data_IF_997200294709
#
_entry.id   IF_997200294709
#
_cell.length_a   1.000
_cell.length_b   1.000
_cell.length_c   1.000
_cell.angle_alpha   90.00
_cell.angle_beta   90.00
_cell.angle_gamma   90.00
#
_symmetry.space_group_name_H-M   'P 1'
#
loop_
_entity.id
_entity.type
_entity.pdbx_description
1 polymer ?
#
# COMPACT_ATOMS: atom_id res chain seq x y z
N UNK A 1 1.39 5.30 6.13
CA UNK A 1 -0.28 5.43 5.72
C UNK A 1 -1.10 6.04 5.99
N UNK A 2 -2.11 6.57 5.46
CA UNK A 2 -2.99 7.54 5.94
C UNK A 2 -3.63 7.92 7.27
N UNK A 3 -3.75 6.97 8.01
CA UNK A 3 -4.18 7.64 9.40
C UNK A 3 -3.38 7.83 10.16
N UNK A 4 -2.04 7.88 9.86
CA UNK A 4 -0.76 8.68 10.76
C UNK A 4 0.55 9.88 9.77
N UNK A 5 -0.28 9.69 8.37
CA UNK A 5 0.15 10.48 7.49
C UNK A 5 -0.14 12.66 7.90
N UNK A 6 1.42 12.80 8.10
CA UNK A 6 1.30 14.51 8.50
C UNK A 6 2.13 15.15 6.81
N UNK A 7 1.34 15.75 6.47
CA UNK A 7 -0.10 16.67 7.05
C UNK A 7 -1.25 16.50 7.02
N UNK A 8 -1.71 17.04 8.02
CA UNK A 8 -3.16 16.78 8.32
C UNK A 8 -4.13 17.55 8.89
N UNK A 9 -5.56 18.18 8.45
CA UNK A 9 -6.11 18.21 9.12
C UNK A 9 -7.60 19.42 8.41
N UNK A 10 -8.14 20.35 9.06
CA UNK A 10 -8.77 21.26 8.48
C UNK A 10 -8.57 22.97 8.29
N UNK A 11 -8.19 23.54 7.09
CA UNK A 11 -7.92 24.76 7.07
C UNK A 11 -9.35 25.65 6.53
N UNK A 12 -9.21 26.73 6.94
CA UNK A 12 -10.07 27.67 6.02
C UNK A 12 -9.18 28.63 4.81
N UNK A 13 -9.40 28.42 4.06
CA UNK A 13 -8.82 29.06 2.85
C UNK A 13 -8.85 30.78 3.01
N UNK A 14 -7.98 31.20 1.69
CA UNK A 14 -8.37 32.77 1.36
C UNK A 14 -9.78 33.38 1.30
N UNK A 15 -10.54 31.70 0.18
CA UNK A 15 -11.60 32.49 -0.24
C UNK A 15 -12.68 32.58 0.82
N UNK A 16 -12.38 31.60 2.06
CA UNK A 16 -13.32 31.57 3.19
C UNK A 16 -13.56 30.14 2.92
N UNK A 17 -13.58 29.47 2.81
CA UNK A 17 -13.72 28.09 2.04
C UNK A 17 -12.98 27.41 3.09
N UNK A 18 -13.88 25.70 3.87
CA UNK A 18 -13.10 24.97 4.61
C UNK A 18 -12.69 23.76 3.94
N UNK A 19 -11.36 23.61 3.65
CA UNK A 19 -10.19 22.29 3.47
C UNK A 19 -10.41 21.54 4.25
N UNK A 20 -10.10 19.99 4.39
CA UNK A 20 -10.05 18.87 4.95
C UNK A 20 -8.96 18.20 4.48
N UNK A 21 -7.87 17.77 4.80
CA UNK A 21 -6.86 17.34 4.12
C UNK A 21 -6.00 16.05 5.01
N UNK A 22 -5.30 15.14 4.02
CA UNK A 22 -4.33 13.95 4.80
C UNK A 22 -3.40 13.83 4.31
N UNK A 23 -2.28 13.46 4.44
CA UNK A 23 -1.47 12.73 3.35
C UNK A 23 -1.69 11.19 3.64
N UNK A 24 -1.81 10.53 2.62
CA UNK A 24 -1.19 9.00 2.31
C UNK A 24 -0.03 9.18 1.80
N UNK A 25 0.97 8.91 3.06
CA UNK A 25 2.28 8.16 2.18
C UNK A 25 2.96 7.06 3.23
N UNK A 26 3.67 6.08 2.47
CA UNK A 26 4.77 5.22 2.61
C UNK A 26 6.09 5.73 2.78
N UNK A 27 7.28 5.47 3.36
CA UNK A 27 8.45 4.71 3.07
C UNK A 27 8.49 3.57 2.48
N UNK A 28 9.71 3.39 1.87
CA UNK A 28 10.11 2.24 1.70
C UNK A 28 10.14 0.61 2.22
N UNK A 29 11.05 0.89 3.57
CA UNK A 29 11.34 0.37 4.72
C UNK A 29 9.95 0.06 5.81
N UNK A 30 8.80 0.77 5.64
CA UNK A 30 7.62 0.19 5.95
C UNK A 30 6.75 -0.36 5.05
N UNK A 31 6.84 -0.01 3.99
CA UNK A 31 6.16 -1.60 3.03
C UNK A 31 6.96 -2.71 2.90
N UNK A 32 8.62 -2.47 2.48
CA UNK A 32 9.38 -3.78 2.76
C UNK A 32 8.74 -4.76 4.25
N UNK A 33 8.94 -4.15 5.63
CA UNK A 33 8.75 -4.85 6.74
C UNK A 33 7.26 -5.38 6.64
N UNK A 34 6.26 -5.00 6.19
CA UNK A 34 5.09 -5.44 5.82
C UNK A 34 4.75 -6.69 4.79
N UNK A 35 5.43 -6.26 3.45
CA UNK A 35 5.99 -7.32 2.47
C UNK A 35 5.91 -8.57 3.26
N UNK A 36 7.66 -8.73 3.04
CA UNK A 36 8.18 -9.64 4.33
C UNK A 36 7.40 -10.67 5.09
N UNK A 37 6.45 -9.65 6.08
CA UNK A 37 5.69 -10.48 6.91
C UNK A 37 4.59 -11.24 6.29
N UNK A 38 3.99 -10.46 5.58
CA UNK A 38 2.34 -11.07 4.53
C UNK A 38 3.19 -12.61 3.31
N UNK A 39 4.90 -12.64 3.02
CA UNK A 39 5.10 -13.42 1.88
C UNK A 39 5.45 -14.68 3.17
N UNK A 40 5.94 -14.27 4.54
CA UNK A 40 6.45 -15.58 5.16
C UNK A 40 5.22 -16.76 5.99
N UNK A 41 3.80 -15.75 5.94
CA UNK A 41 2.83 -16.08 6.45
C UNK A 41 2.26 -16.63 5.33
N UNK A 42 2.56 -16.11 3.96
CA UNK A 42 1.85 -16.94 2.46
C UNK A 42 2.54 -18.48 2.58
N UNK A 43 3.83 -18.20 3.12
CA UNK A 43 4.58 -19.76 2.88
C UNK A 43 4.07 -20.93 3.59
N UNK A 44 3.78 -20.20 4.67
CA UNK A 44 3.11 -21.55 5.86
C UNK A 44 1.74 -21.80 5.26
N UNK A 45 1.16 -21.34 4.52
CA UNK A 45 -0.20 -21.29 3.83
C UNK A 45 -0.02 -22.03 2.82
N UNK A 46 -1.49 -21.93 1.67
CA UNK A 46 -1.15 -22.16 0.59
C UNK A 46 -0.45 -21.55 -0.61
N UNK A 47 0.92 -20.89 -0.25
CA UNK A 47 1.52 -20.35 -1.03
C UNK A 47 1.53 -19.06 -1.56
N UNK A 48 0.55 -18.99 -1.38
CA UNK A 48 -0.17 -17.33 -2.45
C UNK A 48 -0.81 -16.21 -1.86
N UNK A 49 0.19 -15.15 -2.28
CA UNK A 49 -0.10 -14.05 -1.85
C UNK A 49 -0.85 -13.39 -3.11
N UNK A 50 -2.08 -12.42 -2.55
CA UNK A 50 -2.91 -11.46 -3.25
C UNK A 50 -2.37 -9.88 -2.77
N UNK A 51 -1.25 -9.40 -3.14
CA UNK A 51 -1.20 -7.69 -2.85
C UNK A 51 -2.15 -7.01 -3.44
N UNK A 52 -2.85 -6.05 -2.59
CA UNK A 52 -4.04 -5.18 -3.17
C UNK A 52 -3.90 -3.54 -2.45
N UNK A 53 -4.26 -2.87 -3.95
CA UNK A 53 -3.27 -1.49 -4.19
C UNK A 53 -4.60 -0.80 -5.17
N UNK A 54 -4.38 0.42 -5.49
CA UNK A 54 -4.93 1.57 -6.07
C UNK A 54 -3.65 1.86 -7.34
N UNK A 55 -2.81 1.09 -7.43
CA UNK A 55 -1.47 2.05 -8.65
C UNK A 55 -1.40 2.45 -10.07
N UNK A 56 -2.83 2.33 -10.34
CA UNK A 56 -3.39 2.80 -11.40
C UNK A 56 -4.01 4.70 -10.88
N UNK A 57 -3.63 4.59 -10.00
CA UNK A 57 -4.13 6.31 -9.13
C UNK A 57 -3.55 6.72 -8.20
N UNK A 58 -2.72 5.96 -7.54
CA UNK A 58 -1.84 6.53 -6.41
C UNK A 58 -0.61 6.06 -6.61
N UNK A 59 0.24 7.01 -6.40
CA UNK A 59 2.23 6.63 -6.48
C UNK A 59 2.73 6.21 -5.10
N UNK A 60 1.87 6.69 -3.44
CA UNK A 60 2.61 5.80 -2.82
C UNK A 60 2.03 4.15 -2.74
N UNK A 61 1.10 3.81 -3.72
CA UNK A 61 0.81 2.49 -3.66
C UNK A 61 1.40 2.07 -5.10
N UNK A 62 1.73 3.00 -6.18
CA UNK A 62 2.95 2.70 -6.96
C UNK A 62 4.30 2.11 -6.25
N UNK A 63 4.52 2.91 -5.30
CA UNK A 63 5.75 2.42 -4.53
C UNK A 63 5.87 1.14 -3.90
N UNK A 64 4.19 0.58 -3.53
CA UNK A 64 4.09 -0.35 -2.86
C UNK A 64 4.30 -1.20 -3.60
N UNK A 65 3.81 -1.38 -4.62
CA UNK A 65 3.85 -2.23 -5.96
C UNK A 65 5.04 -2.89 -6.42
N UNK A 66 5.49 -1.98 -6.57
CA UNK A 66 7.12 -2.03 -6.77
C UNK A 66 8.06 -2.52 -5.55
N UNK A 67 8.04 -2.55 -4.41
CA UNK A 67 8.27 -3.00 -3.21
C UNK A 67 8.26 -4.35 -2.69
N UNK A 68 7.13 -4.62 -3.34
CA UNK A 68 6.19 -6.09 -2.92
C UNK A 68 6.86 -6.87 -4.23
N UNK A 69 6.75 -6.14 -5.38
CA UNK A 69 7.35 -7.26 -6.26
C UNK A 69 9.00 -7.39 -6.11
N UNK A 70 9.71 -6.49 -5.25
CA UNK A 70 11.38 -6.80 -5.71
C UNK A 70 11.17 -7.81 -4.42
N UNK A 71 10.85 -7.58 -3.14
CA UNK A 71 10.72 -8.56 -2.28
C UNK A 71 10.04 -10.07 -2.43
N UNK A 72 9.47 -9.99 -3.19
CA UNK A 72 8.54 -11.27 -3.61
C UNK A 72 9.50 -12.37 -4.32
N UNK A 73 11.01 -12.04 -4.98
CA UNK A 73 11.55 -12.40 -5.70
C UNK A 73 12.69 -12.81 -4.73
N UNK A 74 12.41 -12.69 -3.22
CA UNK A 74 13.24 -13.63 -2.17
C UNK A 74 12.60 -14.60 -1.54
N UNK A 75 11.31 -15.05 -2.31
CA UNK A 75 10.02 -15.88 -1.90
C UNK A 75 9.71 -16.58 -2.98
N UNK A 76 10.82 -16.85 -3.68
CA UNK A 76 10.37 -18.01 -5.41
C UNK A 76 8.91 -18.85 -4.65
N UNK A 77 8.84 -19.56 -3.38
CA UNK A 77 7.60 -20.43 -3.55
C UNK A 77 6.38 -20.04 -2.83
N UNK A 78 6.51 -18.80 -3.26
CA UNK A 78 4.96 -17.73 -3.20
C UNK A 78 4.61 -17.55 -4.54
N UNK A 79 3.24 -17.79 -4.88
CA UNK A 79 2.69 -17.34 -5.87
C UNK A 79 2.35 -15.52 -5.73
N UNK A 80 2.93 -14.36 -5.99
CA UNK A 80 2.19 -13.26 -5.75
C UNK A 80 1.57 -12.63 -7.06
N UNK A 81 0.46 -12.27 -6.69
CA UNK A 81 -0.90 -11.96 -7.82
C UNK A 81 -1.02 -9.93 -7.21
N UNK A 82 -1.52 -9.53 -8.01
CA UNK A 82 -2.06 -8.25 -7.59
C UNK A 82 -3.18 -8.09 -7.89
N UNK A 83 -3.99 -6.93 -7.35
CA UNK A 83 -5.50 -6.71 -7.44
C UNK A 83 -5.76 -5.26 -7.30
N UNK A 84 -6.44 -4.20 -8.15
CA UNK A 84 -7.21 -2.86 -7.54
C UNK A 84 -7.90 -3.32 -6.00
N UNK A 85 -7.67 -2.21 -5.40
CA UNK A 85 -8.94 -2.51 -4.02
C UNK A 85 -10.45 -2.32 -4.38
N UNK A 86 -10.76 -1.70 -5.51
CA UNK A 86 -12.00 -1.79 -5.76
C UNK A 86 -12.32 -3.25 -6.50
N UNK A 87 -11.90 -3.63 -7.17
CA UNK A 87 -11.81 -5.15 -7.65
C UNK A 87 -11.62 -6.11 -6.66
N UNK A 88 -11.05 -6.03 -5.43
CA UNK A 88 -10.56 -6.66 -4.40
C UNK A 88 -11.82 -6.54 -3.62
N UNK A 89 -12.59 -5.92 -3.18
CA UNK A 89 -14.10 -5.34 -2.62
C UNK A 89 -16.00 -6.28 -3.80
N UNK A 90 -15.51 -6.36 -4.79
CA UNK A 90 -16.40 -7.10 -5.80
C UNK A 90 -16.28 -8.75 -5.52
#
# INVERSE_FOLDING_TARGET
GIYFGEPRGIRTLESGEREGFNTYVYRESEIERIARLAFRLAAQRGGRLCSVDKANVLEATVLWREVVERVGREFPDVTLSHLYVDNAAM
#
